data_IF_233386073324
#
_entry.id   IF_233386073324
#
_cell.length_a   1.000
_cell.length_b   1.000
_cell.length_c   1.000
_cell.angle_alpha   90.00
_cell.angle_beta   90.00
_cell.angle_gamma   90.00
#
_symmetry.space_group_name_H-M   'P 1'
#
loop_
_entity.id
_entity.type
_entity.pdbx_description
1 polymer ?
#
# COMPACT_ATOMS: atom_id res chain seq x y z
N UNK A 1 15.28 63.43 35.92
CA UNK A 1 16.37 62.66 36.24
C UNK A 1 15.28 61.31 35.52
N UNK A 2 16.17 61.32 33.88
CA UNK A 2 15.58 59.71 33.00
C UNK A 2 16.41 59.22 32.81
N UNK A 3 16.35 57.90 33.52
CA UNK A 3 17.17 57.00 33.34
C UNK A 3 17.03 56.20 32.13
N UNK A 4 17.78 56.15 31.06
CA UNK A 4 17.89 55.62 29.67
C UNK A 4 18.15 54.31 29.91
N UNK A 5 17.91 52.59 30.17
CA UNK A 5 18.52 51.69 30.32
C UNK A 5 18.58 51.39 29.00
N UNK A 6 19.45 51.26 27.85
CA UNK A 6 20.29 50.32 27.00
C UNK A 6 20.40 48.51 27.13
N UNK A 7 19.26 48.23 25.88
CA UNK A 7 19.45 47.02 26.34
C UNK A 7 20.73 46.39 24.79
N UNK A 8 21.35 45.51 25.26
CA UNK A 8 22.64 45.63 24.70
C UNK A 8 21.52 43.86 23.52
N UNK A 9 21.68 43.23 22.85
CA UNK A 9 21.53 42.67 21.98
C UNK A 9 23.04 41.66 21.61
N UNK A 10 22.82 40.56 22.78
CA UNK A 10 23.86 39.34 21.95
C UNK A 10 23.73 38.89 20.46
N UNK A 11 24.98 38.42 20.17
CA UNK A 11 24.75 37.92 18.66
C UNK A 11 23.90 36.39 18.62
N UNK A 12 22.89 36.35 17.63
CA UNK A 12 21.94 35.27 17.80
C UNK A 12 23.09 34.14 16.76
N UNK A 13 23.36 33.07 17.69
CA UNK A 13 24.17 31.75 16.85
C UNK A 13 22.99 30.80 16.15
N UNK A 14 23.16 31.07 14.63
CA UNK A 14 21.90 30.19 13.98
C UNK A 14 22.59 29.07 14.52
N UNK A 15 22.38 28.14 14.99
CA UNK A 15 22.50 26.36 14.78
C UNK A 15 21.53 25.70 13.53
N UNK A 16 22.26 25.72 12.26
CA UNK A 16 21.84 25.53 11.42
C UNK A 16 21.60 23.76 11.74
N UNK A 17 20.18 23.14 12.39
CA UNK A 17 19.99 22.01 11.97
C UNK A 17 20.04 21.58 10.52
N UNK A 18 20.85 20.81 10.12
CA UNK A 18 20.70 19.99 8.98
C UNK A 18 19.79 19.04 9.32
N UNK A 19 18.49 19.10 8.78
CA UNK A 19 17.53 17.91 8.07
C UNK A 19 18.46 16.67 7.47
N UNK A 20 18.85 15.97 8.14
CA UNK A 20 19.50 14.34 7.46
C UNK A 20 17.45 14.16 7.30
N UNK A 21 17.70 14.01 6.25
CA UNK A 21 16.78 13.60 5.07
C UNK A 21 17.01 11.90 5.65
N UNK A 22 16.06 11.51 7.00
CA UNK A 22 16.11 9.99 7.18
C UNK A 22 14.86 9.16 5.88
N UNK A 23 15.53 8.83 4.86
CA UNK A 23 14.78 7.78 3.79
C UNK A 23 14.22 7.07 4.73
N UNK A 24 13.13 7.22 5.07
CA UNK A 24 12.37 6.11 5.95
C UNK A 24 12.22 4.93 4.89
N UNK A 25 12.48 4.08 4.95
CA UNK A 25 12.37 2.71 4.33
C UNK A 25 11.11 2.22 4.33
N UNK A 26 10.51 1.99 3.20
CA UNK A 26 9.43 1.37 2.91
C UNK A 26 9.54 0.07 3.10
N UNK A 27 8.10 -0.74 2.67
CA UNK A 27 8.04 -2.37 2.71
C UNK A 27 8.61 -2.55 1.19
N UNK A 28 9.55 -2.39 1.04
CA UNK A 28 10.08 -2.38 -0.58
C UNK A 28 11.70 -3.81 -0.36
N UNK A 29 11.43 -4.05 -1.77
CA UNK A 29 12.60 -5.22 -1.93
C UNK A 29 14.34 -4.16 -1.41
N UNK A 30 14.70 -5.24 -0.44
CA UNK A 30 15.86 -4.98 -0.02
C UNK A 30 17.15 -3.96 -1.07
N UNK A 31 17.54 -3.51 -0.82
CA UNK A 31 18.20 -2.41 -1.71
C UNK A 31 17.71 -1.06 -2.19
N UNK A 32 16.70 -1.42 -2.64
CA UNK A 32 15.76 -0.15 -2.90
C UNK A 32 15.28 0.98 -2.43
N UNK A 33 15.40 2.21 -2.28
CA UNK A 33 14.89 2.94 -1.97
C UNK A 33 13.85 4.20 -3.00
N UNK A 34 12.19 4.48 -2.70
CA UNK A 34 11.67 4.83 -3.65
C UNK A 34 12.50 6.53 -3.52
N UNK A 35 12.27 6.76 -4.51
CA UNK A 35 12.40 8.55 -4.40
C UNK A 35 11.46 9.06 -4.34
N UNK A 36 10.41 9.03 -3.85
CA UNK A 36 9.17 9.49 -3.65
C UNK A 36 8.85 9.03 -2.19
N UNK A 37 7.81 10.12 -1.41
CA UNK A 37 7.35 9.68 -0.31
C UNK A 37 5.99 8.44 -0.12
N UNK A 38 6.13 7.30 0.77
CA UNK A 38 5.62 6.57 1.09
C UNK A 38 4.18 7.02 1.38
N UNK A 39 2.89 7.53 0.45
CA UNK A 39 1.77 7.97 0.79
C UNK A 39 0.34 7.09 0.35
N UNK A 40 -0.39 7.35 0.76
CA UNK A 40 -1.46 6.35 0.14
C UNK A 40 -1.66 6.05 -1.66
N UNK A 41 -1.36 7.74 -1.85
CA UNK A 41 -1.63 7.89 -3.82
C UNK A 41 -0.43 6.84 -4.49
N UNK A 42 0.93 7.02 -3.61
CA UNK A 42 2.12 6.32 -4.11
C UNK A 42 2.00 4.90 -3.97
N UNK A 43 1.20 4.30 -2.95
CA UNK A 43 1.01 2.67 -2.68
C UNK A 43 0.14 2.38 -3.70
N UNK A 44 -0.91 3.16 -3.76
CA UNK A 44 -2.07 2.58 -4.74
C UNK A 44 -1.61 2.79 -6.06
N UNK A 45 -1.03 3.80 -6.48
CA UNK A 45 -0.47 4.36 -7.86
C UNK A 45 1.05 4.97 -8.33
N UNK A 46 1.55 3.38 -7.95
CA UNK A 46 2.85 3.97 -7.98
C UNK A 46 3.46 4.48 -9.03
N UNK A 47 3.24 3.62 -10.55
CA UNK A 47 3.70 4.49 -11.49
C UNK A 47 3.50 5.97 -11.68
N UNK A 48 2.64 6.71 -11.11
CA UNK A 48 2.73 8.45 -11.36
C UNK A 48 3.55 8.80 -10.48
N UNK A 49 3.88 8.26 -9.38
CA UNK A 49 4.94 8.87 -8.46
C UNK A 49 6.00 8.53 -9.31
N UNK A 50 6.53 7.18 -9.87
CA UNK A 50 7.79 7.00 -10.56
C UNK A 50 7.83 8.33 -12.07
N UNK A 51 6.65 8.30 -12.40
CA UNK A 51 6.96 9.05 -13.93
C UNK A 51 6.98 10.67 -13.06
N UNK A 52 6.64 10.83 -12.38
CA UNK A 52 7.17 12.24 -11.38
C UNK A 52 8.42 12.99 -11.39
N UNK A 53 8.70 11.40 -10.35
CA UNK A 53 10.53 11.87 -9.97
C UNK A 53 11.92 10.89 -10.45
N UNK A 54 10.88 10.70 -11.66
CA UNK A 54 12.38 9.63 -12.76
C UNK A 54 12.81 11.07 -13.42
N UNK A 55 14.33 10.94 -13.56
CA UNK A 55 14.76 12.27 -14.29
C UNK A 55 14.81 12.12 -15.32
N UNK A 56 14.08 13.18 -15.79
CA UNK A 56 13.40 13.77 -17.20
C UNK A 56 12.21 13.57 -17.23
N UNK A 57 11.86 12.48 -16.74
CA UNK A 57 10.10 12.17 -17.65
C UNK A 57 8.91 13.05 -17.13
N UNK A 58 9.18 13.77 -15.79
CA UNK A 58 8.37 15.01 -15.54
C UNK A 58 8.01 16.05 -16.46
N UNK A 59 9.25 16.64 -17.23
CA UNK A 59 9.22 17.29 -18.27
C UNK A 59 9.19 17.32 -19.67
N UNK A 60 9.65 15.62 -19.76
CA UNK A 60 9.48 15.04 -21.08
C UNK A 60 7.76 14.72 -21.42
N UNK A 61 6.95 14.58 -20.32
CA UNK A 61 5.53 14.44 -20.29
C UNK A 61 4.15 15.94 -20.73
N UNK A 62 5.17 16.67 -19.75
CA UNK A 62 4.75 18.29 -20.46
C UNK A 62 5.32 18.62 -21.79
N UNK A 63 6.43 18.30 -22.09
CA UNK A 63 6.68 18.89 -23.49
C UNK A 63 6.11 17.75 -24.91
N UNK A 64 5.28 17.22 -24.28
CA UNK A 64 4.50 16.19 -25.14
C UNK A 64 3.32 16.56 -25.82
N UNK A 65 3.16 17.60 -27.04
CA UNK A 65 2.30 18.10 -27.09
C UNK A 65 0.91 17.51 -27.24
N UNK A 66 0.20 16.01 -27.54
CA UNK A 66 -0.33 14.66 -27.40
C UNK A 66 -0.85 14.32 -26.23
N UNK A 67 -0.05 14.55 -25.41
CA UNK A 67 -0.59 14.03 -23.65
C UNK A 67 -1.38 15.94 -23.17
N UNK A 68 -0.67 16.50 -23.50
CA UNK A 68 -1.09 18.10 -23.16
C UNK A 68 -2.58 18.40 -23.63
N UNK A 69 -2.69 17.86 -24.92
CA UNK A 69 -3.92 18.00 -26.08
C UNK A 69 -5.06 16.99 -24.88
N UNK A 70 -4.57 15.75 -24.87
CA UNK A 70 -5.47 14.86 -24.04
C UNK A 70 -6.10 15.39 -22.39
N UNK A 71 -4.89 16.05 -21.88
CA UNK A 71 -5.36 17.07 -20.43
C UNK A 71 -6.35 17.88 -20.57
N UNK A 72 -6.13 18.80 -21.68
CA UNK A 72 -6.98 19.62 -22.02
C UNK A 72 -8.36 19.06 -22.77
N UNK A 73 -8.85 17.96 -22.95
CA UNK A 73 -9.78 17.67 -23.70
C UNK A 73 -10.52 16.74 -22.53
N UNK A 74 -9.69 15.85 -21.86
CA UNK A 74 -10.54 15.28 -20.56
C UNK A 74 -10.72 16.18 -19.75
N UNK A 75 -9.85 17.85 -19.28
CA UNK A 75 -10.59 18.96 -18.77
C UNK A 75 -12.29 19.40 -19.09
N UNK A 76 -11.74 19.08 -20.10
CA UNK A 76 -13.15 20.02 -21.53
C UNK A 76 -14.98 18.82 -20.99
N UNK A 77 -14.44 17.51 -20.87
CA UNK A 77 -15.28 17.05 -20.70
C UNK A 77 -15.80 16.80 -18.75
N UNK A 78 -15.16 17.56 -18.38
CA UNK A 78 -15.64 17.64 -16.79
C UNK A 78 -16.49 18.89 -16.34
N UNK A 79 -18.32 18.27 -16.03
CA UNK A 79 -18.78 19.37 -15.95
C UNK A 79 -18.97 20.56 -15.24
N UNK A 80 -19.24 21.39 -15.92
CA UNK A 80 -19.02 23.17 -15.18
C UNK A 80 -20.70 23.11 -15.44
N UNK A 81 -20.97 22.51 -14.08
CA UNK A 81 -22.17 23.21 -13.31
C UNK A 81 -23.75 22.66 -12.97
N UNK A 82 -23.95 21.30 -14.16
CA UNK A 82 -25.14 20.75 -14.44
C UNK A 82 -24.78 19.40 -14.83
N UNK A 83 -24.24 18.22 -13.82
CA UNK A 83 -24.72 17.06 -14.13
C UNK A 83 -26.09 17.03 -13.30
N UNK A 84 -27.13 17.09 -13.69
CA UNK A 84 -28.15 16.84 -12.74
C UNK A 84 -29.01 15.47 -13.47
N UNK A 85 -29.57 14.88 -12.63
CA UNK A 85 -28.76 14.13 -11.49
C UNK A 85 -27.97 13.02 -11.03
N UNK A 86 -27.36 12.34 -11.99
CA UNK A 86 -26.69 11.07 -12.18
C UNK A 86 -25.11 10.69 -11.54
N UNK A 87 -24.96 10.30 -10.77
CA UNK A 87 -23.99 10.08 -10.13
C UNK A 87 -22.54 9.67 -11.54
N UNK A 88 -23.17 8.83 -12.35
CA UNK A 88 -22.38 8.20 -13.26
C UNK A 88 -22.24 9.56 -14.30
N UNK A 89 -22.68 11.06 -14.98
CA UNK A 89 -22.28 11.95 -15.34
C UNK A 89 -21.07 12.37 -14.97
N UNK A 90 -21.26 12.61 -13.15
CA UNK A 90 -19.86 13.14 -12.75
C UNK A 90 -18.99 12.27 -12.32
N UNK A 91 -19.16 11.31 -12.47
CA UNK A 91 -17.91 10.34 -12.40
C UNK A 91 -17.15 9.73 -13.99
N UNK A 92 -17.62 10.29 -14.83
CA UNK A 92 -17.81 9.77 -16.42
C UNK A 92 -16.47 10.35 -17.02
N UNK A 93 -15.94 11.62 -16.41
CA UNK A 93 -15.04 12.29 -17.23
C UNK A 93 -13.95 12.54 -16.36
N UNK A 94 -13.98 11.74 -15.30
CA UNK A 94 -12.47 11.38 -14.75
C UNK A 94 -11.92 9.90 -15.44
N UNK A 95 -13.00 8.79 -15.63
CA UNK A 95 -12.70 7.70 -16.12
C UNK A 95 -10.97 7.99 -17.36
N UNK A 96 -10.39 6.91 -17.51
CA UNK A 96 -9.64 6.29 -18.57
C UNK A 96 -10.26 5.44 -19.23
N UNK A 97 -10.78 6.38 -20.62
CA UNK A 97 -11.18 5.33 -21.74
C UNK A 97 -10.36 4.63 -22.43
N UNK A 98 -10.57 3.36 -22.96
CA UNK A 98 -9.81 2.78 -23.83
C UNK A 98 -8.91 3.10 -24.76
N UNK A 99 -9.79 4.37 -25.47
CA UNK A 99 -8.99 5.04 -26.31
C UNK A 99 -8.00 5.95 -25.92
N UNK A 100 -8.32 6.90 -24.53
CA UNK A 100 -6.91 7.67 -23.54
C UNK A 100 -5.67 6.42 -22.91
N UNK A 101 -5.89 5.14 -22.88
CA UNK A 101 -5.11 4.40 -22.19
C UNK A 101 -4.74 4.01 -23.42
N UNK A 102 -4.76 3.86 -24.69
CA UNK A 102 -3.75 3.24 -25.86
C UNK A 102 -3.42 4.21 -26.53
N UNK A 103 -3.84 5.60 -26.17
CA UNK A 103 -3.01 6.89 -26.84
C UNK A 103 -1.83 7.03 -25.36
N UNK A 104 -2.08 6.83 -24.42
CA UNK A 104 -0.82 7.18 -23.77
C UNK A 104 -0.03 6.19 -23.49
N UNK A 105 -0.08 4.57 -23.27
CA UNK A 105 0.55 3.56 -24.03
C UNK A 105 1.64 4.05 -25.22
N UNK A 106 1.09 4.39 -26.52
CA UNK A 106 2.11 4.94 -27.58
C UNK A 106 2.71 5.99 -27.74
N UNK A 107 2.51 6.60 -26.19
CA UNK A 107 3.25 8.14 -25.91
C UNK A 107 4.10 7.95 -25.11
N UNK A 108 3.81 6.51 -23.95
CA UNK A 108 5.11 6.51 -23.48
C UNK A 108 6.10 5.51 -24.13
N UNK A 109 5.53 4.46 -24.56
CA UNK A 109 7.10 4.30 -25.67
C UNK A 109 7.83 4.97 -26.09
N UNK A 110 7.13 5.73 -27.25
CA UNK A 110 8.05 6.76 -27.65
C UNK A 110 8.79 7.57 -26.91
N UNK A 111 8.31 7.66 -25.53
CA UNK A 111 9.50 8.73 -24.92
C UNK A 111 10.27 7.51 -24.67
N UNK A 112 10.43 5.98 -24.27
CA UNK A 112 11.47 5.42 -24.17
C UNK A 112 12.83 5.55 -24.92
N UNK A 113 12.08 5.69 -25.96
CA UNK A 113 13.31 5.44 -26.94
C UNK A 113 14.46 6.65 -27.06
N UNK A 114 14.58 7.72 -25.90
CA UNK A 114 15.49 8.33 -25.56
C UNK A 114 16.31 7.22 -24.08
N UNK A 115 17.53 6.87 -24.18
CA UNK A 115 17.34 5.82 -23.62
C UNK A 115 17.57 6.55 -22.39
N UNK A 116 18.18 7.56 -21.60
CA UNK A 116 18.12 8.11 -20.86
C UNK A 116 16.98 8.05 -20.08
N UNK A 117 15.80 8.11 -20.64
CA UNK A 117 14.43 8.08 -19.78
C UNK A 117 14.19 7.06 -19.56
N UNK A 118 14.67 5.41 -20.35
CA UNK A 118 14.37 4.48 -20.41
C UNK A 118 15.51 3.99 -19.14
N UNK A 119 16.65 4.49 -18.95
CA UNK A 119 17.02 4.20 -17.73
C UNK A 119 17.05 5.01 -16.07
N UNK A 120 16.38 6.12 -16.36
CA UNK A 120 15.70 6.85 -15.26
C UNK A 120 14.99 5.88 -14.83
N UNK A 121 13.88 5.65 -15.57
CA UNK A 121 12.22 4.60 -14.94
C UNK A 121 12.71 3.55 -14.95
N UNK A 122 12.41 2.63 -16.03
CA UNK A 122 12.54 1.10 -15.89
C UNK A 122 13.39 0.97 -15.24
N UNK A 123 14.99 0.60 -15.76
CA UNK A 123 16.59 0.52 -14.77
C UNK A 123 16.67 0.49 -13.40
N UNK A 124 15.91 2.07 -12.98
CA UNK A 124 16.55 2.54 -11.75
C UNK A 124 14.62 2.33 -10.96
N UNK A 125 13.83 2.70 -11.32
CA UNK A 125 12.71 2.56 -10.44
C UNK A 125 11.48 0.87 -10.68
N UNK A 126 11.23 1.21 -11.46
CA UNK A 126 10.53 0.20 -11.93
C UNK A 126 10.46 -1.05 -11.46
N UNK A 127 12.05 -1.45 -12.34
CA UNK A 127 12.62 -2.94 -11.85
C UNK A 127 12.79 -3.26 -10.78
N UNK A 128 13.41 -1.92 -10.00
CA UNK A 128 14.16 -2.98 -8.60
C UNK A 128 12.92 -2.44 -7.29
N UNK A 129 11.90 -2.04 -8.02
CA UNK A 129 10.76 -1.34 -7.24
C UNK A 129 9.90 -2.62 -6.30
N UNK A 130 10.04 -3.76 -7.43
CA UNK A 130 9.22 -5.28 -7.33
C UNK A 130 8.21 -4.62 -7.54
N UNK A 131 6.92 -3.55 -7.74
CA UNK A 131 5.82 -3.10 -7.84
C UNK A 131 5.38 -3.46 -9.26
N UNK A 132 6.08 -3.88 -10.01
CA UNK A 132 5.62 -4.56 -11.54
C UNK A 132 5.86 -5.98 -11.48
N UNK A 133 5.81 -6.67 -10.43
CA UNK A 133 6.91 -8.01 -10.51
C UNK A 133 6.48 -9.10 -11.48
N UNK A 134 4.99 -8.98 -11.84
CA UNK A 134 4.19 -9.66 -12.56
C UNK A 134 4.74 -9.81 -13.78
N UNK A 135 5.51 -8.58 -13.76
CA UNK A 135 5.96 -8.28 -15.46
C UNK A 135 7.25 -7.77 -15.90
N UNK A 136 7.90 -8.70 -14.77
CA UNK A 136 9.71 -8.59 -14.81
C UNK A 136 10.33 -9.34 -15.93
N UNK A 137 9.84 -10.38 -16.77
CA UNK A 137 9.97 -11.04 -17.72
C UNK A 137 9.58 -10.03 -19.22
N UNK A 138 8.98 -9.20 -19.62
CA UNK A 138 8.53 -8.23 -20.33
C UNK A 138 9.89 -7.41 -20.66
N UNK A 139 9.80 -7.05 -22.11
CA UNK A 139 10.75 -5.66 -22.49
C UNK A 139 10.29 -4.48 -21.67
N UNK A 140 11.24 -3.37 -21.43
CA UNK A 140 10.80 -2.33 -20.88
C UNK A 140 9.80 -1.42 -21.33
N UNK A 141 9.46 -1.52 -22.67
CA UNK A 141 8.30 -0.66 -23.93
C UNK A 141 6.90 -1.99 -23.28
N UNK A 142 7.02 -2.79 -22.90
CA UNK A 142 5.87 -3.96 -22.84
C UNK A 142 5.34 -3.54 -21.44
N UNK A 143 6.49 -3.92 -20.09
CA UNK A 143 6.07 -3.32 -19.05
C UNK A 143 5.74 -2.09 -18.68
N UNK A 144 6.38 -0.88 -19.18
CA UNK A 144 5.65 0.21 -19.18
C UNK A 144 4.52 0.41 -19.55
N UNK A 145 3.81 -0.14 -20.58
CA UNK A 145 3.01 -0.40 -21.21
C UNK A 145 1.80 -1.03 -20.11
N UNK A 146 2.48 -2.36 -19.82
CA UNK A 146 1.17 -2.94 -18.82
C UNK A 146 1.30 -2.54 -17.73
N UNK A 147 2.04 -1.58 -16.97
CA UNK A 147 2.06 -0.53 -15.70
C UNK A 147 1.11 0.10 -15.95
N UNK A 148 1.56 0.97 -17.02
CA UNK A 148 0.19 1.86 -17.37
C UNK A 148 -1.17 1.64 -17.64
N UNK A 149 -1.43 0.39 -18.31
CA UNK A 149 -2.53 -0.43 -18.34
C UNK A 149 -3.41 -0.69 -16.73
N UNK A 150 -2.68 -1.07 -15.66
CA UNK A 150 -2.66 -1.79 -14.97
C UNK A 150 -3.20 -0.27 -13.63
N UNK A 151 -2.52 0.91 -13.94
CA UNK A 151 -2.84 2.16 -13.33
C UNK A 151 -3.95 2.87 -13.82
N UNK A 152 -4.24 2.62 -15.04
CA UNK A 152 -5.75 2.92 -15.42
C UNK A 152 -6.56 2.93 -14.37
N UNK A 153 -6.45 1.29 -14.73
CA UNK A 153 -7.68 0.48 -14.59
C UNK A 153 -8.18 0.46 -12.70
N UNK A 154 -6.74 0.81 -12.19
CA UNK A 154 -6.78 0.82 -10.78
C UNK A 154 -7.20 2.30 -10.34
N UNK A 155 -7.29 3.30 -11.36
CA UNK A 155 -7.59 4.70 -11.08
C UNK A 155 -9.28 4.61 -11.33
N UNK A 156 -9.13 3.88 -12.22
CA UNK A 156 -10.87 3.48 -13.04
C UNK A 156 -11.88 2.56 -12.19
N UNK A 157 -11.34 1.65 -10.97
CA UNK A 157 -11.89 0.80 -10.24
C UNK A 157 -12.23 1.87 -9.22
N UNK A 158 -11.28 2.63 -8.52
CA UNK A 158 -11.76 3.28 -7.38
C UNK A 158 -12.79 4.22 -7.94
N UNK A 159 -13.25 5.16 -9.28
CA UNK A 159 -14.23 5.81 -9.69
C UNK A 159 -15.12 4.94 -9.85
N UNK A 160 -15.63 3.49 -10.26
CA UNK A 160 -16.68 2.46 -10.66
C UNK A 160 -17.04 2.48 -9.13
N UNK A 161 -15.97 2.13 -8.39
CA UNK A 161 -16.81 1.77 -6.94
C UNK A 161 -17.33 3.06 -5.42
N UNK A 162 -16.45 4.31 -5.87
CA UNK A 162 -16.49 5.37 -4.94
C UNK A 162 -17.66 6.09 -5.12
N UNK A 163 -17.46 6.37 -7.05
CA UNK A 163 -18.59 7.35 -7.57
C UNK A 163 -19.33 6.86 -8.27
N UNK A 164 -19.07 5.75 -9.17
CA UNK A 164 -20.62 5.15 -9.89
C UNK A 164 -21.46 4.01 -9.36
N UNK A 165 -21.12 3.29 -8.26
CA UNK A 165 -21.79 2.38 -7.10
C UNK A 165 -21.87 1.00 -7.66
N UNK A 166 -20.84 0.53 -8.62
CA UNK A 166 -19.67 -1.03 -8.57
C UNK A 166 -19.51 -1.30 -7.25
N UNK A 167 -20.07 -2.59 -6.64
CA UNK A 167 -19.83 -3.29 -5.89
C UNK A 167 -18.15 -3.61 -6.02
N UNK A 168 -17.46 -3.18 -4.72
CA UNK A 168 -16.08 -3.57 -4.41
C UNK A 168 -16.10 -5.22 -4.31
N UNK A 169 -15.09 -5.61 -4.22
CA UNK A 169 -14.74 -7.25 -3.96
C UNK A 169 -15.72 -7.58 -2.45
N UNK A 170 -15.09 -6.72 -1.57
CA UNK A 170 -15.55 -7.08 -0.24
C UNK A 170 -16.47 -6.39 0.41
N UNK A 171 -17.82 -6.05 -0.07
CA UNK A 171 -19.04 -5.47 0.66
C UNK A 171 -18.75 -4.81 1.60
N UNK A 172 -18.77 -5.58 2.63
CA UNK A 172 -18.66 -5.45 3.96
C UNK A 172 -17.91 -4.69 4.70
N UNK A 173 -16.51 -4.62 3.97
CA UNK A 173 -15.77 -3.64 4.64
C UNK A 173 -14.90 -2.72 3.51
N UNK A 174 -15.48 -2.35 2.31
CA UNK A 174 -15.43 -1.62 1.45
C UNK A 174 -16.39 -0.63 0.97
N UNK A 175 -17.81 -0.99 1.62
CA UNK A 175 -18.66 0.16 1.08
C UNK A 175 -18.31 1.58 1.65
N UNK A 176 -18.98 2.01 0.37
CA UNK A 176 -19.40 4.28 0.81
C UNK A 176 -19.46 4.06 1.69
N UNK A 177 -19.19 5.54 2.34
CA UNK A 177 -19.70 6.17 3.65
C UNK A 177 -21.50 6.34 3.30
N UNK A 178 -21.54 6.84 2.15
CA UNK A 178 -23.11 7.07 1.80
C UNK A 178 -23.44 5.84 0.78
N UNK A 179 -25.23 6.07 0.15
CA UNK A 179 -25.05 4.92 -1.00
C UNK A 179 -24.56 5.50 -2.17
N UNK A 180 -24.11 5.37 -3.00
CA UNK A 180 -24.08 5.76 -4.15
C UNK A 180 -25.12 7.01 -5.00
N UNK A 181 -26.17 6.52 -4.82
CA UNK A 181 -27.58 7.23 -5.72
C UNK A 181 -28.27 7.83 -4.75
N UNK A 182 -27.56 7.84 -3.08
CA UNK A 182 -28.20 9.05 -2.37
C UNK A 182 -28.00 10.35 -2.98
N UNK A 183 -28.78 11.52 -2.59
CA UNK A 183 -28.38 12.79 -2.63
C UNK A 183 -27.06 13.67 -1.94
N UNK A 184 -26.92 12.82 -0.76
CA UNK A 184 -25.62 13.65 -0.05
C UNK A 184 -24.69 12.74 -0.77
N UNK A 185 -24.55 11.76 -1.40
CA UNK A 185 -23.46 10.78 -2.02
C UNK A 185 -23.08 12.15 -3.31
N UNK A 186 -24.22 12.33 -4.40
CA UNK A 186 -24.32 13.24 -5.21
C UNK A 186 -23.92 14.89 -5.33
N UNK A 187 -24.20 15.06 -3.83
CA UNK A 187 -23.88 16.34 -3.46
C UNK A 187 -22.05 16.43 -3.34
N UNK A 188 -21.50 15.54 -2.61
CA UNK A 188 -20.30 15.37 -2.00
C UNK A 188 -19.28 14.86 -3.56
N UNK A 189 -19.97 14.37 -4.76
CA UNK A 189 -18.80 14.05 -5.63
C UNK A 189 -19.33 15.17 -6.86
N UNK A 190 -20.17 16.01 -6.80
CA UNK A 190 -20.36 17.50 -6.98
C UNK A 190 -18.77 18.60 -6.55
N UNK A 191 -19.27 18.65 -5.44
CA UNK A 191 -18.32 19.47 -4.85
C UNK A 191 -16.96 19.23 -5.07
N UNK A 192 -16.73 17.33 -4.83
CA UNK A 192 -15.47 16.98 -5.20
C UNK A 192 -14.96 17.03 -6.86
N UNK A 193 -15.31 16.99 -7.54
CA UNK A 193 -15.32 17.38 -8.97
C UNK A 193 -14.76 18.73 -9.33
N UNK A 194 -15.63 19.90 -8.69
CA UNK A 194 -15.20 21.18 -9.02
C UNK A 194 -13.88 21.21 -8.43
N UNK A 195 -13.78 21.28 -6.84
CA UNK A 195 -12.55 21.44 -6.13
C UNK A 195 -11.64 20.66 -7.03
N UNK A 196 -11.66 19.53 -7.35
CA UNK A 196 -10.60 18.96 -8.07
C UNK A 196 -10.42 19.76 -9.17
N UNK A 197 -11.21 19.83 -10.34
CA UNK A 197 -10.86 21.30 -11.66
C UNK A 197 -10.08 22.05 -11.07
N UNK A 198 -10.93 23.08 -9.72
CA UNK A 198 -10.10 24.15 -9.55
C UNK A 198 -8.49 24.06 -9.03
N UNK A 199 -8.52 23.08 -8.79
CA UNK A 199 -6.85 22.76 -8.16
C UNK A 199 -5.77 22.64 -9.25
N UNK A 200 -6.88 21.86 -10.50
CA UNK A 200 -5.12 21.83 -11.90
C UNK A 200 -4.21 23.08 -11.67
N UNK A 201 -3.24 23.22 -12.31
CA UNK A 201 -2.47 23.71 -12.38
C UNK A 201 -1.04 23.49 -13.32
N UNK A 202 -0.67 25.10 -14.07
CA UNK A 202 -0.28 24.59 -15.00
C UNK A 202 0.85 24.06 -15.10
N UNK A 203 1.66 23.35 -13.96
CA UNK A 203 2.80 22.08 -14.27
C UNK A 203 2.07 21.06 -13.90
N UNK A 204 1.10 20.75 -13.72
CA UNK A 204 0.49 19.17 -13.92
C UNK A 204 0.63 18.26 -14.79
N UNK A 205 0.76 17.33 -14.49
CA UNK A 205 0.85 16.37 -15.79
C UNK A 205 -0.46 15.48 -16.14
N UNK A 206 -0.24 14.70 -16.97
CA UNK A 206 -1.64 14.45 -17.89
C UNK A 206 -2.63 13.65 -17.37
N UNK A 207 -1.93 12.82 -15.86
CA UNK A 207 -2.72 12.17 -14.66
C UNK A 207 -3.11 12.50 -13.89
N UNK A 208 -2.61 14.06 -13.13
CA UNK A 208 -2.50 14.75 -11.98
C UNK A 208 -4.23 14.81 -11.75
N UNK A 209 -4.80 15.32 -12.25
CA UNK A 209 -6.37 15.92 -12.58
C UNK A 209 -7.09 14.30 -11.25
N UNK A 210 -6.71 13.14 -12.54
CA UNK A 210 -7.59 11.70 -12.54
C UNK A 210 -7.17 11.60 -10.85
N UNK A 211 -5.45 11.32 -10.64
CA UNK A 211 -5.07 11.15 -9.35
C UNK A 211 -5.35 11.74 -8.13
N UNK A 212 -5.90 12.89 -8.62
CA UNK A 212 -6.46 13.83 -7.51
C UNK A 212 -8.03 13.30 -7.34
N UNK A 213 -8.59 12.99 -8.39
CA UNK A 213 -9.96 12.61 -7.81
C UNK A 213 -10.05 11.23 -7.22
N UNK A 214 -9.55 10.32 -8.00
CA UNK A 214 -9.61 8.90 -7.70
C UNK A 214 -9.40 8.82 -5.78
N UNK A 215 -7.38 9.30 -5.76
CA UNK A 215 -7.44 9.82 -4.14
C UNK A 215 -7.77 10.56 -3.29
N UNK A 216 -9.12 11.12 -3.85
CA UNK A 216 -9.86 12.25 -2.73
C UNK A 216 -11.18 10.96 -2.65
N UNK A 217 -11.56 10.26 -3.27
CA UNK A 217 -12.51 9.60 -3.28
C UNK A 217 -12.00 8.58 -2.51
N UNK A 218 -11.00 7.83 -2.26
CA UNK A 218 -10.32 7.02 -1.09
C UNK A 218 -10.48 7.56 0.06
N UNK A 219 -9.98 8.45 0.23
CA UNK A 219 -9.86 9.69 1.67
C UNK A 219 -11.72 9.91 2.28
N UNK A 220 -12.56 10.35 1.28
CA UNK A 220 -13.66 10.90 1.56
C UNK A 220 -14.67 9.64 2.09
N UNK A 221 -14.12 8.07 1.65
CA UNK A 221 -14.62 7.05 2.41
C UNK A 221 -13.99 6.23 3.44
N UNK A 222 -13.05 6.86 3.82
CA UNK A 222 -12.00 6.24 5.18
C UNK A 222 -10.94 5.02 4.26
N UNK A 223 -10.80 4.73 3.26
CA UNK A 223 -10.25 3.96 2.47
C UNK A 223 -8.84 4.65 2.63
N UNK A 224 -8.33 4.78 3.29
CA UNK A 224 -6.55 5.45 4.01
C UNK A 224 -5.92 4.22 4.23
N UNK A 225 -6.10 3.06 4.41
CA UNK A 225 -5.61 2.26 5.36
C UNK A 225 -4.17 1.96 4.93
N UNK A 226 -3.55 1.71 3.27
CA UNK A 226 -2.47 1.97 2.86
C UNK A 226 -1.69 3.06 2.97
N UNK A 227 -2.08 3.50 3.75
CA UNK A 227 -0.84 5.07 4.07
C UNK A 227 -0.82 5.22 5.29
N UNK A 228 -1.94 4.32 5.88
CA UNK A 228 -1.65 4.47 7.58
C UNK A 228 0.06 3.51 7.91
N UNK A 229 0.52 3.84 9.26
CA UNK A 229 1.80 3.31 9.94
C UNK A 229 2.72 3.19 8.37
N UNK A 230 3.03 4.33 8.16
CA UNK A 230 4.13 4.66 7.09
C UNK A 230 5.38 5.61 8.02
N UNK A 231 5.98 5.88 7.63
CA UNK A 231 7.08 4.68 7.21
C UNK A 231 7.29 3.33 8.20
N UNK A 232 7.00 2.41 7.68
CA UNK A 232 7.31 1.13 8.90
C UNK A 232 7.60 0.44 9.16
N UNK A 233 9.20 0.46 9.04
CA UNK A 233 10.42 -0.12 8.77
C UNK A 233 11.14 0.53 9.62
N UNK A 234 10.88 2.11 9.39
CA UNK A 234 11.71 3.46 10.18
C UNK A 234 10.81 4.19 11.36
N UNK A 235 9.17 3.47 11.18
CA UNK A 235 8.64 3.97 12.53
C UNK A 235 8.25 3.51 13.58
N UNK A 236 6.90 2.54 13.50
CA UNK A 236 6.05 1.64 14.80
C UNK A 236 7.49 0.02 14.74
N UNK A 237 7.95 -0.11 13.53
CA UNK A 237 8.96 -1.31 13.73
C UNK A 237 10.25 -1.13 13.64
N UNK A 238 10.55 -0.05 14.30
CA UNK A 238 12.05 0.38 13.92
C UNK A 238 13.22 -0.30 15.06
N UNK A 239 12.50 -0.77 16.07
CA UNK A 239 13.15 -1.40 16.82
C UNK A 239 13.72 -2.82 17.05
N UNK A 240 12.59 -3.75 16.15
CA UNK A 240 12.05 -4.33 15.73
C UNK A 240 13.20 -5.11 14.82
N UNK A 241 12.96 -3.87 13.69
CA UNK A 241 13.73 -3.98 12.43
C UNK A 241 15.41 -4.08 12.80
N UNK A 242 16.11 -3.04 14.04
CA UNK A 242 17.28 -3.35 14.41
C UNK A 242 17.65 -4.50 14.69
N UNK A 243 16.70 -5.07 15.49
CA UNK A 243 17.11 -6.02 16.39
C UNK A 243 17.14 -7.41 15.51
N UNK A 244 16.12 -7.18 13.68
CA UNK A 244 16.79 -7.95 12.74
C UNK A 244 17.79 -7.92 12.29
N UNK A 245 18.77 -6.92 11.93
CA UNK A 245 19.76 -6.77 11.41
C UNK A 245 21.05 -6.90 12.84
N UNK A 246 20.38 -7.29 13.84
CA UNK A 246 21.61 -7.81 14.81
C UNK A 246 21.79 -8.99 15.21
N UNK A 247 20.72 -9.95 14.51
CA UNK A 247 20.34 -11.01 14.88
C UNK A 247 21.19 -11.98 14.50
N UNK A 248 21.91 -13.12 15.47
CA UNK A 248 22.71 -14.94 15.13
C UNK A 248 21.68 -15.20 14.63
N UNK A 249 21.83 -15.87 13.27
CA UNK A 249 20.67 -16.55 12.71
C UNK A 249 21.31 -18.12 13.07
N UNK A 250 22.50 -17.88 13.44
CA UNK A 250 22.82 -19.43 13.34
C UNK A 250 21.65 -20.75 14.77
N UNK A 251 21.85 -21.56 14.34
CA UNK A 251 20.76 -22.98 14.67
C UNK A 251 19.83 -22.19 15.04
N UNK A 252 18.87 -20.97 13.90
CA UNK A 252 17.50 -20.68 14.24
C UNK A 252 16.81 -21.16 12.96
N UNK A 253 15.48 -22.37 12.82
CA UNK A 253 15.49 -23.11 11.94
C UNK A 253 14.22 -22.37 11.17
N UNK A 254 13.83 -21.64 12.12
CA UNK A 254 12.95 -20.52 11.67
C UNK A 254 13.09 -19.17 11.63
N UNK A 255 12.52 -18.30 10.94
CA UNK A 255 13.20 -16.74 10.68
C UNK A 255 11.59 -15.61 11.89
N UNK A 256 10.36 -16.36 11.95
CA UNK A 256 9.45 -15.83 12.35
C UNK A 256 8.37 -16.48 12.26
N UNK A 257 7.68 -16.63 13.57
CA UNK A 257 5.73 -16.57 13.68
C UNK A 257 5.28 -15.63 12.95
N UNK A 258 4.37 -16.31 11.88
CA UNK A 258 3.70 -15.26 11.66
C UNK A 258 1.56 -15.58 11.84
N UNK A 259 1.14 -14.56 12.49
CA UNK A 259 -0.28 -14.53 12.88
C UNK A 259 -0.90 -13.73 12.53
N UNK A 260 -1.96 -14.06 12.49
CA UNK A 260 -3.44 -13.13 11.48
C UNK A 260 -3.91 -12.86 12.32
N UNK A 261 -4.19 -11.76 12.35
CA UNK A 261 -6.00 -11.00 13.00
C UNK A 261 -7.30 -11.92 12.53
N UNK A 262 -7.65 -11.54 13.51
CA UNK A 262 -9.01 -11.94 13.37
C UNK A 262 -9.91 -10.63 14.40
N UNK A 263 -10.99 -10.01 13.81
CA UNK A 263 -11.09 -9.03 14.08
C UNK A 263 -12.60 -9.48 15.35
N UNK A 264 -13.05 -8.51 15.64
CA UNK A 264 -14.33 -9.00 17.05
C UNK A 264 -15.57 -8.70 16.40
N UNK A 265 -17.07 -9.09 16.83
CA UNK A 265 -17.85 -9.09 16.33
C UNK A 265 -18.75 -8.24 16.41
N UNK A 266 -17.98 -6.90 17.44
CA UNK A 266 -18.37 -6.31 17.69
C UNK A 266 -17.80 -4.81 17.92
N UNK A 267 -18.15 -3.74 17.62
CA UNK A 267 -17.16 -2.27 17.33
C UNK A 267 -16.46 -1.88 19.03
N UNK A 268 -16.38 -2.59 20.20
CA UNK A 268 -16.28 -2.65 20.97
C UNK A 268 -14.96 -3.41 21.46
N UNK A 269 -15.12 -4.17 20.96
CA UNK A 269 -13.79 -4.94 21.85
C UNK A 269 -12.69 -5.08 20.41
N UNK A 270 -11.45 -5.41 21.17
CA UNK A 270 -10.22 -4.93 20.56
C UNK A 270 -9.85 -6.22 19.49
N UNK A 271 -10.30 -7.52 20.10
CA UNK A 271 -9.30 -8.70 19.34
C UNK A 271 -10.63 -9.55 19.18
N UNK A 272 -10.79 -10.15 18.29
CA UNK A 272 -11.88 -11.64 18.16
C UNK A 272 -10.99 -12.51 18.98
N UNK A 273 -12.01 -13.47 18.99
CA UNK A 273 -12.08 -14.70 20.08
C UNK A 273 -10.90 -15.66 19.69
N UNK A 274 -10.73 -15.76 18.40
CA UNK A 274 -9.65 -16.99 17.80
C UNK A 274 -8.72 -15.91 17.46
N UNK A 275 -8.43 -13.96 17.78
CA UNK A 275 -7.38 -13.59 17.55
C UNK A 275 -6.70 -13.85 19.33
N UNK A 276 -7.26 -13.75 19.98
CA UNK A 276 -6.56 -14.60 21.36
C UNK A 276 -6.16 -16.08 21.41
N UNK A 277 -7.11 -16.79 20.50
CA UNK A 277 -6.30 -18.04 20.73
C UNK A 277 -4.87 -18.65 19.68
N UNK A 278 -5.02 -17.52 18.91
CA UNK A 278 -3.95 -17.50 17.82
C UNK A 278 -2.50 -17.27 18.53
N UNK A 279 -3.01 -15.77 19.79
CA UNK A 279 -1.67 -15.01 20.11
C UNK A 279 -1.01 -15.82 21.36
N UNK A 280 -1.66 -17.29 21.89
CA UNK A 280 -1.41 -17.81 23.46
C UNK A 280 -0.67 -18.92 22.41
N UNK A 281 -1.04 -19.70 21.20
CA UNK A 281 -0.39 -20.70 20.48
C UNK A 281 1.33 -20.08 20.34
N UNK A 282 1.12 -18.53 19.96
CA UNK A 282 2.27 -18.05 19.04
C UNK A 282 3.39 -17.75 20.51
N UNK A 283 2.66 -17.35 21.86
CA UNK A 283 3.53 -17.02 22.56
C UNK A 283 4.11 -18.34 23.31
N UNK A 284 3.68 -18.95 23.41
CA UNK A 284 3.97 -20.41 23.99
C UNK A 284 5.13 -20.82 22.95
N UNK A 285 4.98 -21.07 21.98
CA UNK A 285 6.05 -21.51 20.67
C UNK A 285 7.00 -20.14 20.53
N UNK A 286 7.06 -18.80 20.99
CA UNK A 286 7.87 -18.13 20.96
C UNK A 286 8.80 -17.84 22.67
N UNK A 287 8.23 -18.86 23.43
CA UNK A 287 8.82 -18.70 24.63
C UNK A 287 9.42 -20.44 24.55
N UNK A 288 9.17 -21.15 23.98
CA UNK A 288 9.82 -22.03 23.79
C UNK A 288 10.94 -21.99 22.88
N UNK A 289 11.45 -20.66 22.08
CA UNK A 289 12.39 -20.37 21.53
C UNK A 289 12.06 -21.10 20.06
N UNK A 290 11.03 -21.34 19.48
CA UNK A 290 10.95 -21.95 18.24
C UNK A 290 11.48 -21.01 17.19
N UNK A 291 10.68 -19.75 17.39
CA UNK A 291 11.64 -18.63 16.43
C UNK A 291 11.80 -17.28 17.27
N UNK A 292 12.80 -16.69 16.70
CA UNK A 292 12.81 -15.44 17.38
C UNK A 292 12.21 -14.38 16.86
N UNK A 293 11.61 -14.27 16.22
CA UNK A 293 10.52 -12.98 16.04
C UNK A 293 9.50 -13.58 16.09
N UNK A 294 8.36 -12.89 16.34
CA UNK A 294 6.61 -12.93 15.66
C UNK A 294 6.49 -11.58 15.22
N UNK A 295 5.68 -12.00 13.40
CA UNK A 295 5.04 -11.23 12.91
C UNK A 295 3.85 -10.97 12.84
N UNK A 296 2.79 -9.90 13.54
CA UNK A 296 1.66 -9.38 13.59
C UNK A 296 1.29 -9.32 12.36
N UNK A 297 -0.12 -9.93 11.72
CA UNK A 297 -0.83 -9.31 10.56
C UNK A 297 -2.26 -8.83 10.47
N UNK A 298 -2.80 -7.75 10.13
CA UNK A 298 -4.23 -7.59 10.53
C UNK A 298 -4.27 -6.04 10.14
N UNK A 299 -5.19 -5.42 9.78
CA UNK A 299 -5.61 -4.09 9.24
C UNK A 299 -6.61 -3.51 10.46
N UNK A 300 -7.66 -2.25 9.97
CA UNK A 300 -8.59 -1.84 11.10
C UNK A 300 -9.79 -2.65 9.85
N UNK A 301 -10.16 -3.91 9.98
CA UNK A 301 -11.10 -4.78 9.06
C UNK A 301 -12.33 -5.31 9.44
N UNK A 302 -12.37 -5.75 10.94
CA UNK A 302 -13.86 -5.95 11.32
C UNK A 302 -13.98 -5.36 12.87
N UNK A 303 -15.47 -4.97 13.03
CA UNK A 303 -15.99 -4.64 12.18
C UNK A 303 -15.94 -3.70 11.14
N UNK A 304 -16.66 -3.35 9.66
CA UNK A 304 -16.01 -2.09 8.80
C UNK A 304 -16.56 -0.78 9.80
N UNK A 305 -15.16 -0.21 9.38
CA UNK A 305 -14.63 1.40 9.96
C UNK A 305 -14.70 1.16 11.70
N UNK A 306 -13.98 0.17 11.94
CA UNK A 306 -13.49 -0.51 13.26
C UNK A 306 -12.15 0.67 13.51
N UNK A 307 -11.89 1.52 14.97
CA UNK A 307 -10.98 2.20 15.21
C UNK A 307 -9.77 1.49 15.93
N UNK A 308 -10.12 0.05 16.01
CA UNK A 308 -8.68 -1.19 16.56
C UNK A 308 -7.91 -1.54 15.19
N UNK A 309 -6.60 -1.31 14.95
CA UNK A 309 -5.68 -2.41 14.17
C UNK A 309 -5.52 -3.66 14.43
N UNK A 310 -5.83 -4.59 13.73
CA UNK A 310 -5.23 -6.21 14.56
C UNK A 310 -4.05 -6.22 14.72
N UNK A 311 -3.17 -5.70 13.97
CA UNK A 311 -1.82 -5.80 13.96
C UNK A 311 -1.13 -5.12 15.86
N UNK A 312 -2.08 -3.78 15.91
CA UNK A 312 -1.49 -2.80 16.63
C UNK A 312 -2.09 -3.68 18.16
N UNK A 313 -3.35 -4.08 18.40
CA UNK A 313 -3.65 -4.73 19.65
C UNK A 313 -3.41 -6.56 19.39
N UNK A 314 -2.74 -7.14 18.76
CA UNK A 314 -1.60 -8.33 19.10
C UNK A 314 -1.14 -7.77 19.60
N UNK A 315 -0.16 -7.16 19.19
CA UNK A 315 1.21 -6.82 19.54
C UNK A 315 1.29 -5.88 21.08
N UNK A 316 0.17 -5.51 21.22
CA UNK A 316 -0.20 -4.98 22.49
C UNK A 316 -0.25 -5.71 23.93
N UNK A 317 -1.21 -6.95 23.45
CA UNK A 317 -1.23 -8.34 23.78
C UNK A 317 -0.23 -8.76 23.99
N UNK A 318 0.50 -9.35 23.32
CA UNK A 318 1.51 -9.95 23.11
C UNK A 318 2.72 -9.21 24.11
N UNK A 319 2.90 -7.94 23.90
CA UNK A 319 3.89 -7.42 24.97
C UNK A 319 3.13 -7.16 26.64
N UNK A 320 1.80 -6.62 26.71
CA UNK A 320 1.18 -6.30 28.26
C UNK A 320 0.57 -8.01 28.86
N UNK A 321 0.54 -8.84 28.35
CA UNK A 321 -0.31 -9.85 28.86
C UNK A 321 0.28 -11.43 28.72
N UNK A 322 1.25 -11.31 27.43
CA UNK A 322 2.41 -12.31 27.60
C UNK A 322 3.85 -12.14 27.87
N UNK A 323 3.66 -10.68 28.00
CA UNK A 323 5.03 -10.37 28.56
C UNK A 323 6.45 -10.29 27.65
N UNK A 324 6.06 -10.16 26.20
CA UNK A 324 7.22 -10.53 25.02
C UNK A 324 7.88 -8.83 25.03
N UNK A 325 9.19 -9.32 24.42
CA UNK A 325 9.87 -7.93 24.43
C UNK A 325 8.75 -7.83 23.07
N UNK A 326 9.08 -6.19 22.89
CA UNK A 326 8.38 -5.34 22.18
C UNK A 326 9.25 -5.55 20.81
N UNK A 327 10.42 -5.52 20.63
CA UNK A 327 11.63 -5.60 19.68
C UNK A 327 11.40 -6.67 19.19
N UNK A 328 10.77 -7.53 19.67
CA UNK A 328 10.31 -9.41 19.20
C UNK A 328 9.36 -8.92 18.06
N UNK A 329 8.33 -8.28 18.43
CA UNK A 329 7.50 -8.50 17.20
C UNK A 329 7.01 -7.03 16.44
N UNK A 330 7.02 -7.88 14.80
CA UNK A 330 7.24 -6.73 13.66
C UNK A 330 5.56 -6.57 13.78
N UNK A 331 4.86 -5.59 13.47
CA UNK A 331 3.52 -5.44 12.76
C UNK A 331 3.87 -4.78 11.66
N UNK A 332 2.24 -5.69 10.83
CA UNK A 332 1.91 -5.30 9.51
C UNK A 332 0.65 -5.10 9.25
N UNK A 333 0.05 -3.95 9.28
CA UNK A 333 -1.34 -3.30 9.69
C UNK A 333 -1.76 -2.85 8.60
N UNK A 334 -1.90 -3.34 7.72
CA UNK A 334 -2.49 -3.06 6.23
C UNK A 334 -3.24 -4.78 6.09
N UNK A 335 -3.20 -5.70 6.00
CA UNK A 335 -4.03 -6.64 5.64
C UNK A 335 -5.25 -6.91 6.05
N UNK A 336 -6.05 -6.84 4.92
CA UNK A 336 -7.46 -7.12 5.33
C UNK A 336 -7.85 -8.08 5.12
N UNK A 337 -7.18 -9.49 4.28
CA UNK A 337 -7.66 -10.77 4.15
C UNK A 337 -6.58 -11.92 4.60
N UNK A 338 -7.10 -13.09 4.50
CA UNK A 338 -5.98 -14.06 4.18
C UNK A 338 -4.96 -14.08 3.35
N UNK A 339 -5.29 -13.49 2.27
CA UNK A 339 -4.64 -13.78 1.12
C UNK A 339 -3.52 -12.17 1.26
N UNK A 340 -4.13 -11.46 1.73
CA UNK A 340 -3.60 -9.94 1.76
C UNK A 340 -2.18 -10.55 2.97
N UNK A 341 -2.74 -10.63 4.21
CA UNK A 341 -2.01 -11.43 5.07
C UNK A 341 -0.92 -11.99 4.76
N UNK A 342 -0.89 -13.17 4.15
CA UNK A 342 0.32 -13.64 3.37
C UNK A 342 1.35 -12.53 2.23
N UNK A 343 0.63 -12.43 1.70
CA UNK A 343 1.23 -11.02 0.57
C UNK A 343 2.13 -10.46 1.45
N UNK A 344 1.77 -9.62 2.26
CA UNK A 344 2.34 -8.54 3.38
C UNK A 344 3.55 -9.02 4.22
N UNK A 345 3.27 -10.07 4.78
CA UNK A 345 4.13 -10.95 5.30
C UNK A 345 4.96 -10.71 4.82
N UNK A 346 4.80 -11.67 3.47
CA UNK A 346 6.11 -12.11 2.48
C UNK A 346 6.68 -10.65 2.43
N UNK A 347 6.22 -9.67 1.84
CA UNK A 347 6.82 -8.04 1.44
C UNK A 347 7.50 -7.95 2.66
N UNK A 348 7.01 -8.08 4.12
CA UNK A 348 7.84 -7.72 5.26
C UNK A 348 8.95 -8.55 5.38
N UNK A 349 8.86 -9.81 5.30
CA UNK A 349 10.25 -10.58 5.73
C UNK A 349 10.66 -10.50 4.56
N UNK A 350 11.26 -10.36 3.79
CA UNK A 350 11.95 -9.50 1.86
C UNK A 350 12.21 -8.15 2.47
N UNK A 351 11.43 -7.01 3.05
CA UNK A 351 12.09 -5.93 3.05
C UNK A 351 12.94 -5.39 4.33
N UNK A 352 12.80 -6.11 5.82
CA UNK A 352 13.63 -6.07 6.57
C UNK A 352 14.34 -7.29 6.74
N UNK A 353 14.75 -8.17 5.13
CA UNK A 353 16.47 -8.68 5.02
C UNK A 353 16.39 -9.88 5.82
N UNK A 354 15.32 -10.79 6.35
CA UNK A 354 14.95 -11.98 7.24
C UNK A 354 15.96 -12.74 5.93
N UNK A 355 16.21 -14.05 6.72
CA UNK A 355 17.41 -14.82 5.75
C UNK A 355 16.14 -15.51 5.12
N UNK A 356 16.36 -16.03 3.97
CA UNK A 356 15.22 -16.57 2.37
C UNK A 356 15.93 -18.40 2.23
N UNK A 357 16.95 -18.68 3.08
CA UNK A 357 17.38 -20.14 3.29
C UNK A 357 16.51 -21.03 4.39
N UNK A 358 15.86 -20.02 4.90
CA UNK A 358 14.72 -20.89 6.02
C UNK A 358 13.66 -19.93 6.05
N UNK A 359 12.08 -20.83 6.30
CA UNK A 359 10.80 -20.78 6.32
C UNK A 359 10.52 -20.27 7.72
N UNK A 360 9.89 -19.01 7.32
CA UNK A 360 8.88 -18.86 9.07
C UNK A 360 7.84 -19.74 8.63
N UNK A 361 7.19 -19.45 9.91
CA UNK A 361 6.12 -20.75 10.43
C UNK A 361 4.47 -19.38 10.58
N UNK A 362 3.64 -19.80 9.77
CA UNK A 362 2.25 -19.58 9.82
C UNK A 362 1.52 -20.00 11.14
N UNK A 363 1.17 -19.46 12.35
CA UNK A 363 0.60 -19.95 13.25
C UNK A 363 -0.56 -19.51 13.38
N UNK A 364 -1.88 -20.37 13.42
CA UNK A 364 -3.35 -20.15 13.84
C UNK A 364 -3.78 -21.49 14.44
N UNK A 365 -4.91 -21.14 14.81
CA UNK A 365 -5.93 -22.50 15.39
C UNK A 365 -5.91 -23.57 13.61
N UNK A 366 -5.96 -24.90 14.57
CA UNK A 366 -6.09 -25.78 13.27
C UNK A 366 -6.92 -25.30 12.31
N UNK A 367 -8.02 -25.33 12.56
CA UNK A 367 -9.29 -24.83 11.10
C UNK A 367 -8.44 -24.05 9.89
N UNK A 368 -8.06 -22.91 10.27
CA UNK A 368 -7.64 -21.33 9.80
C UNK A 368 -6.11 -22.30 9.12
N UNK A 369 -5.68 -23.13 9.60
CA UNK A 369 -4.18 -23.64 9.13
C UNK A 369 -4.78 -24.36 7.93
N UNK A 370 -5.87 -25.44 8.32
CA UNK A 370 -6.29 -26.44 7.30
C UNK A 370 -6.46 -25.40 6.50
N UNK A 371 -7.10 -24.51 6.25
CA UNK A 371 -7.84 -23.40 5.33
C UNK A 371 -6.28 -22.86 4.45
N UNK A 372 -5.37 -22.43 5.21
CA UNK A 372 -4.22 -21.78 4.46
C UNK A 372 -3.40 -22.36 3.90
N UNK A 373 -3.36 -23.78 3.98
CA UNK A 373 -2.94 -24.89 3.64
C UNK A 373 -3.09 -25.46 1.88
N UNK A 374 -4.65 -25.19 2.10
CA UNK A 374 -5.72 -25.70 0.99
C UNK A 374 -5.43 -25.10 -0.49
N UNK A 375 -5.80 -25.76 -1.47
CA UNK A 375 -6.25 -25.35 -2.85
C UNK A 375 -6.80 -24.19 -3.15
N UNK A 376 -7.56 -24.31 -2.42
CA UNK A 376 -9.18 -23.07 -2.11
C UNK A 376 -8.24 -21.57 -1.60
N UNK A 377 -7.40 -21.89 -0.90
CA UNK A 377 -6.28 -20.18 -0.91
C UNK A 377 -5.46 -20.32 -1.76
N UNK A 378 -5.10 -21.21 -2.16
CA UNK A 378 -3.94 -20.76 -3.46
C UNK A 378 -4.81 -20.72 -4.77
N UNK A 379 -5.71 -21.15 -4.83
CA UNK A 379 -6.10 -20.59 -6.00
C UNK A 379 -7.41 -18.92 -5.96
N UNK A 380 -7.42 -19.06 -4.46
CA UNK A 380 -7.94 -17.46 -3.84
C UNK A 380 -6.71 -16.25 -4.29
N UNK A 381 -5.45 -16.97 -3.80
CA UNK A 381 -4.37 -15.93 -4.29
C UNK A 381 -3.78 -15.57 -5.70
N UNK A 382 -4.13 -16.76 -6.54
CA UNK A 382 -4.11 -16.29 -8.04
C UNK A 382 -5.44 -15.36 -9.10
N UNK A 383 -6.56 -15.72 -8.13
CA UNK A 383 -7.45 -14.70 -8.87
C UNK A 383 -7.41 -13.38 -8.23
N UNK A 384 -6.87 -13.10 -6.64
CA UNK A 384 -6.73 -12.20 -6.11
C UNK A 384 -5.70 -11.37 -6.75
N UNK A 385 -4.52 -11.95 -6.52
CA UNK A 385 -3.36 -11.48 -6.79
C UNK A 385 -2.33 -11.82 -8.23
N UNK A 386 -3.35 -12.59 -8.67
CA UNK A 386 -2.16 -13.08 -9.93
C UNK A 386 -1.10 -13.80 -9.79
N UNK A 387 -0.71 -14.21 -8.50
CA UNK A 387 0.67 -14.67 -8.02
C UNK A 387 0.21 -15.52 -6.71
N UNK A 388 1.05 -16.26 -6.40
CA UNK A 388 1.52 -16.88 -4.90
C UNK A 388 2.54 -15.95 -4.02
N UNK A 389 2.18 -15.53 -2.48
CA UNK A 389 3.41 -14.65 -2.52
C UNK A 389 4.13 -15.42 -1.79
N UNK A 390 4.10 -16.64 -1.78
CA UNK A 390 5.13 -17.60 -1.46
C UNK A 390 4.84 -18.95 -1.46
N UNK A 391 5.71 -19.89 -0.86
CA UNK A 391 5.27 -21.12 -1.16
C UNK A 391 4.83 -21.43 0.33
N UNK A 392 3.36 -22.41 0.51
CA UNK A 392 3.48 -23.12 1.96
C UNK A 392 3.56 -24.66 1.58
N UNK A 393 4.14 -25.20 3.05
CA UNK A 393 4.30 -26.19 3.14
C UNK A 393 4.14 -26.75 4.55
N UNK A 394 3.79 -27.78 4.50
CA UNK A 394 3.38 -28.17 6.17
C UNK A 394 4.70 -28.09 6.57
N UNK A 395 3.84 -27.44 8.17
CA UNK A 395 4.98 -27.16 9.75
C UNK A 395 4.54 -28.48 10.28
N UNK A 396 5.73 -28.49 11.41
CA UNK A 396 6.21 -29.72 12.49
C UNK A 396 4.97 -29.84 13.17
N UNK A 397 3.83 -29.29 13.39
CA UNK A 397 2.24 -29.90 13.81
C UNK A 397 1.23 -29.19 13.20
N UNK A 398 -0.03 -29.42 13.73
CA UNK A 398 -1.34 -28.94 13.32
C UNK A 398 -1.67 -27.56 13.62
N UNK A 399 -0.82 -26.87 13.86
CA UNK A 399 -0.85 -25.00 13.99
C UNK A 399 -0.14 -24.73 13.42
N UNK A 400 0.76 -25.31 12.71
CA UNK A 400 1.69 -24.06 11.72
C UNK A 400 1.85 -24.75 10.25
N UNK A 401 2.10 -24.06 9.43
CA UNK A 401 2.59 -24.27 8.15
C UNK A 401 4.02 -23.68 7.90
N UNK A 402 5.39 -23.67 7.30
CA UNK A 402 5.83 -23.74 6.85
C UNK A 402 5.99 -22.72 5.30
N UNK A 403 6.40 -21.75 5.51
CA UNK A 403 5.87 -20.21 4.55
C UNK A 403 7.45 -19.70 4.16
N UNK A 404 7.81 -20.16 2.81
CA UNK A 404 9.07 -19.01 1.98
C UNK A 404 8.10 -18.19 1.40
N UNK A 405 8.66 -16.85 1.58
CA UNK A 405 8.41 -15.67 0.63
C UNK A 405 8.98 -15.76 -0.50
N UNK A 406 8.15 -14.93 -1.61
CA UNK A 406 8.44 -14.97 -2.77
C UNK A 406 8.34 -13.21 -3.74
N UNK A 407 9.36 -13.18 -4.17
CA UNK A 407 9.25 -11.63 -4.46
C UNK A 407 8.26 -11.15 -5.58
N UNK A 408 7.53 -11.73 -5.85
CA UNK A 408 6.34 -11.78 -6.60
C UNK A 408 5.37 -11.16 -5.80
N UNK A 409 5.39 -11.54 -4.34
CA UNK A 409 4.55 -10.51 -3.45
C UNK A 409 4.97 -9.05 -3.17
N UNK A 410 5.68 -8.50 -3.80
CA UNK A 410 5.83 -6.79 -4.11
C UNK A 410 4.84 -6.46 -5.22
N UNK A 411 4.94 -7.24 -5.81
CA UNK A 411 3.68 -6.71 -7.30
C UNK A 411 2.29 -5.98 -6.13
N UNK A 412 2.01 -4.38 -6.96
CA UNK A 412 0.73 -4.00 -6.66
C UNK A 412 -0.21 -4.25 -7.47
N UNK A 413 -1.42 -4.89 -6.62
CA UNK A 413 -2.75 -5.06 -7.51
C UNK A 413 -3.38 -3.99 -7.90
N UNK A 414 -3.67 -3.87 -9.22
CA UNK A 414 -4.93 -3.25 -9.86
C UNK A 414 -6.65 -3.32 -10.32
N UNK A 415 -6.47 -4.54 -9.50
CA UNK A 415 -8.28 -5.03 -9.47
C UNK A 415 -8.46 -4.72 -8.49
N UNK A 416 -7.46 -4.53 -7.67
CA UNK A 416 -7.79 -4.00 -5.83
C UNK A 416 -7.23 -3.02 -5.57
N UNK A 417 -7.58 -1.51 -5.52
CA UNK A 417 -6.08 -0.76 -5.30
C UNK A 417 -6.70 -0.40 -3.67
N UNK A 418 -7.79 -0.82 -3.24
CA UNK A 418 -7.66 -0.86 -1.54
C UNK A 418 -6.64 -1.84 -0.79
N UNK A 419 -5.79 -2.69 -1.68
CA UNK A 419 -5.13 -3.46 -1.01
C UNK A 419 -3.95 -3.24 -2.12
N UNK A 420 -3.21 -2.64 -1.86
CA UNK A 420 -2.38 -2.42 -2.57
C UNK A 420 -0.65 -2.99 -2.60
#
# INVERSE_FOLDING_TARGET
MRLTRAFAFGPFVAIALSLASVTAAAQEPAGYASPFADTLSTRVFPLFAMLRTADGWAQALRDDNVLQTLMADRAARIPTGTCTPSPQCLADAWLWTDADITLVQTRLRLLLDDPKLGKALVARQMRPSGRFARYAALSDADLLAAAWTETAAATNRVIAVYAKGVAPRYPVIDATIFPVASPQMADILSAHGVATAAQAKGNDLFFDPALRYATGLLQMNERIDAGNFRPLLGGDNTATNRAIDAMNWRGKPYTALLVFGHGPEDAQSRTGVLGHIRLSIAADMFARGVAPFIIVSGGNVHPNRTPFNEAVEMKRLLVTQYGLPADRILMEPHARHTTTNLRNCARLLLAAKFPTDRPALVVSDHRTIQYIGSDILAQRNLAEMGVQPGRLTAGPDQFTLMFTPDPAAFHVEAIDPLDP
#
